data_IF_543959985559
#
_entry.id   IF_543959985559
#
_cell.length_a   1.000
_cell.length_b   1.000
_cell.length_c   1.000
_cell.angle_alpha   90.00
_cell.angle_beta   90.00
_cell.angle_gamma   90.00
#
_symmetry.space_group_name_H-M   'P 1'
#
loop_
_entity.id
_entity.type
_entity.pdbx_description
1 polymer ?
#
# COMPACT_ATOMS: atom_id res chain seq x y z
N UNK A 1 -33.97 16.99 55.15
CA UNK A 1 -32.95 17.91 54.36
C UNK A 1 -32.61 16.71 53.08
N UNK A 2 -33.24 17.54 51.91
CA UNK A 2 -32.96 16.50 50.32
C UNK A 2 -30.99 16.67 50.07
N UNK A 3 -30.49 16.14 49.70
CA UNK A 3 -29.28 16.33 48.94
C UNK A 3 -29.30 14.70 48.19
N UNK A 4 -29.89 14.56 47.07
CA UNK A 4 -29.52 15.01 45.83
C UNK A 4 -28.10 14.55 45.13
N UNK A 5 -28.16 13.17 44.25
CA UNK A 5 -27.57 12.15 43.75
C UNK A 5 -26.94 13.07 42.68
N UNK A 6 -25.87 13.35 41.75
CA UNK A 6 -25.48 13.78 41.17
C UNK A 6 -24.74 12.62 40.11
N UNK A 7 -25.50 12.00 38.71
CA UNK A 7 -25.13 11.70 37.99
C UNK A 7 -23.69 12.25 37.10
N UNK A 8 -22.43 11.82 37.30
CA UNK A 8 -21.24 11.71 36.34
C UNK A 8 -21.30 10.87 34.95
N UNK A 9 -21.88 12.24 34.33
CA UNK A 9 -22.18 11.69 32.88
C UNK A 9 -20.82 12.28 31.99
N UNK A 10 -19.90 10.37 31.72
CA UNK A 10 -18.39 11.10 31.06
C UNK A 10 -18.85 10.75 29.70
N UNK A 11 -18.66 12.08 29.12
CA UNK A 11 -18.83 11.98 27.74
C UNK A 11 -17.25 11.43 27.23
N UNK A 12 -17.17 10.59 26.46
CA UNK A 12 -16.54 9.69 25.46
C UNK A 12 -16.48 10.74 24.78
N UNK A 13 -15.23 11.63 24.06
CA UNK A 13 -15.35 12.52 23.05
C UNK A 13 -14.13 11.47 22.47
N UNK A 14 -14.66 10.85 21.14
CA UNK A 14 -13.57 10.13 20.22
C UNK A 14 -12.56 11.07 19.57
N UNK A 15 -11.25 11.37 20.11
CA UNK A 15 -10.17 11.23 19.24
C UNK A 15 -9.78 10.73 18.12
N UNK A 16 -10.66 11.44 16.76
CA UNK A 16 -10.39 11.15 15.42
C UNK A 16 -8.57 11.93 15.37
N UNK A 17 -7.68 10.37 15.41
CA UNK A 17 -6.61 10.68 15.47
C UNK A 17 -6.15 10.62 14.12
N UNK A 18 -5.84 12.40 13.46
CA UNK A 18 -5.19 12.37 11.96
C UNK A 18 -4.12 11.06 11.75
N UNK A 19 -4.30 10.14 10.71
CA UNK A 19 -3.31 9.71 10.57
C UNK A 19 -2.68 10.06 9.39
N UNK A 20 -1.10 11.15 9.73
CA UNK A 20 -0.66 11.37 9.30
C UNK A 20 0.49 10.92 7.89
N UNK A 21 0.30 11.37 7.29
CA UNK A 21 1.06 10.79 5.89
C UNK A 21 2.58 10.94 5.99
N UNK A 22 3.14 10.10 6.49
CA UNK A 22 4.44 10.20 6.93
C UNK A 22 5.17 10.64 5.14
N UNK A 23 5.71 11.34 4.95
CA UNK A 23 6.78 11.65 4.26
C UNK A 23 7.51 11.61 4.33
N UNK A 24 8.58 10.63 3.94
CA UNK A 24 9.85 10.57 4.33
C UNK A 24 11.19 11.04 3.83
N UNK A 25 11.87 11.98 5.00
CA UNK A 25 12.44 13.16 4.13
C UNK A 25 13.84 12.58 3.69
N UNK A 26 13.53 13.27 2.70
CA UNK A 26 14.69 13.44 1.36
C UNK A 26 14.35 11.85 0.72
N UNK A 27 13.28 10.87 0.40
CA UNK A 27 12.69 10.08 -0.78
C UNK A 27 11.42 11.21 -1.19
N UNK A 28 12.09 11.53 -2.82
CA UNK A 28 10.88 11.80 -3.23
C UNK A 28 10.49 10.66 -4.06
N UNK A 29 8.97 10.65 -4.20
CA UNK A 29 8.00 9.44 -4.97
C UNK A 29 7.28 10.55 -6.01
N UNK A 30 7.31 9.46 -7.43
CA UNK A 30 6.41 9.49 -8.08
C UNK A 30 5.91 8.39 -8.72
N UNK A 31 4.52 8.40 -8.59
CA UNK A 31 3.76 6.81 -8.39
C UNK A 31 2.69 7.15 -10.46
N UNK A 32 3.10 6.15 -11.25
CA UNK A 32 2.39 5.88 -12.37
C UNK A 32 1.61 4.84 -12.06
N UNK A 33 0.07 4.58 -12.99
CA UNK A 33 -0.49 3.25 -12.70
C UNK A 33 -1.29 3.33 -14.28
N UNK A 34 -0.77 2.11 -14.53
CA UNK A 34 -1.78 1.48 -15.66
C UNK A 34 -2.44 0.85 -15.63
N UNK A 35 -3.54 1.04 -16.76
CA UNK A 35 -4.83 -0.04 -17.21
C UNK A 35 -3.94 -1.05 -18.38
N UNK A 36 -4.22 -2.34 -18.22
CA UNK A 36 -3.87 -3.32 -19.14
C UNK A 36 -5.01 -3.72 -20.11
N UNK A 37 -5.43 -2.67 -21.27
CA UNK A 37 -6.43 -3.66 -21.97
C UNK A 37 -6.11 -4.25 -22.92
N UNK A 38 -7.05 -5.13 -23.48
CA UNK A 38 -7.26 -5.82 -24.62
C UNK A 38 -7.84 -5.38 -25.81
N UNK A 39 -7.09 -4.85 -26.50
CA UNK A 39 -7.92 -4.39 -27.87
C UNK A 39 -7.90 -4.90 -29.35
N UNK A 40 -8.30 -4.88 -30.30
CA UNK A 40 -8.54 -6.11 -31.47
C UNK A 40 -7.59 -5.13 -32.53
N UNK A 41 -6.67 -5.46 -32.77
CA UNK A 41 -6.06 -4.46 -33.95
C UNK A 41 -6.74 -4.85 -35.10
N UNK A 42 -6.10 -3.83 -36.28
CA UNK A 42 -6.78 -3.94 -37.64
C UNK A 42 -7.02 -4.97 -38.66
N UNK A 43 -6.18 -6.07 -37.87
CA UNK A 43 -6.25 -7.85 -38.42
C UNK A 43 -7.18 -8.26 -37.56
N UNK A 44 -8.05 -7.93 -36.56
CA UNK A 44 -9.14 -8.87 -36.08
C UNK A 44 -8.15 -9.59 -34.75
N UNK A 45 -6.52 -9.17 -34.60
CA UNK A 45 -5.73 -9.39 -33.27
C UNK A 45 -6.33 -8.90 -32.18
N UNK A 46 -6.26 -10.23 -30.77
CA UNK A 46 -6.06 -9.10 -29.55
C UNK A 46 -4.75 -8.81 -29.42
N UNK A 47 -4.64 -7.67 -28.90
CA UNK A 47 -3.23 -6.82 -28.39
C UNK A 47 -3.51 -6.28 -27.42
N UNK A 48 -2.60 -6.64 -25.76
CA UNK A 48 -2.27 -6.01 -25.06
C UNK A 48 -1.80 -4.61 -25.31
N UNK A 49 -2.29 -3.66 -24.76
CA UNK A 49 -1.96 -2.37 -24.38
C UNK A 49 -1.87 -2.01 -23.06
N UNK A 50 -1.24 -0.95 -22.92
CA UNK A 50 -1.10 0.18 -22.13
C UNK A 50 -1.92 1.12 -21.65
N UNK A 51 -2.70 1.49 -20.93
CA UNK A 51 -3.80 2.73 -21.02
C UNK A 51 -3.04 3.63 -19.51
N UNK A 52 -3.56 4.66 -19.91
CA UNK A 52 -3.58 5.72 -18.26
C UNK A 52 -4.62 5.14 -17.29
N UNK A 53 -4.42 4.88 -16.05
CA UNK A 53 -5.48 4.65 -15.49
C UNK A 53 -6.30 5.55 -15.03
N UNK A 54 -6.75 6.54 -15.44
CA UNK A 54 -7.64 7.47 -15.04
C UNK A 54 -9.08 7.15 -14.91
N UNK A 55 -9.93 5.70 -15.61
CA UNK A 55 -10.96 5.22 -15.08
C UNK A 55 -10.23 3.58 -14.66
N UNK A 56 -10.39 2.75 -13.25
CA UNK A 56 -10.68 1.76 -13.14
C UNK A 56 -11.80 1.13 -13.29
N UNK A 57 -11.76 -0.27 -13.54
CA UNK A 57 -13.09 -1.39 -13.45
C UNK A 57 -12.69 -2.22 -12.62
N UNK A 58 -13.35 -2.93 -12.42
CA UNK A 58 -13.64 -4.31 -11.77
C UNK A 58 -13.25 -4.89 -12.38
N UNK A 59 -12.42 -6.05 -12.02
CA UNK A 59 -11.47 -6.84 -13.20
C UNK A 59 -10.35 -6.59 -14.11
N UNK A 60 -10.24 -4.88 -13.94
CA UNK A 60 -8.71 -4.54 -14.38
C UNK A 60 -7.63 -4.82 -13.79
N UNK A 61 -6.48 -4.78 -14.81
CA UNK A 61 -5.31 -5.35 -14.49
C UNK A 61 -4.57 -4.05 -14.38
N UNK A 62 -3.72 -3.93 -13.34
CA UNK A 62 -3.37 -2.39 -12.85
C UNK A 62 -1.82 -2.93 -13.04
N UNK A 63 -0.95 -2.12 -13.24
CA UNK A 63 0.68 -1.91 -13.51
C UNK A 63 0.67 -0.68 -12.84
N UNK A 64 1.23 -0.05 -11.88
CA UNK A 64 1.54 0.54 -10.36
C UNK A 64 3.27 0.45 -10.86
N UNK A 65 3.78 1.57 -11.36
CA UNK A 65 5.24 2.28 -11.49
C UNK A 65 5.43 3.16 -10.01
N UNK A 66 6.63 2.64 -9.34
CA UNK A 66 6.63 3.77 -8.34
C UNK A 66 8.41 4.14 -8.91
N UNK A 67 8.92 5.58 -9.01
CA UNK A 67 9.80 6.54 -9.27
C UNK A 67 10.25 6.77 -7.82
N UNK A 68 11.12 6.55 -7.31
CA UNK A 68 12.11 7.09 -6.15
C UNK A 68 13.02 7.55 -6.58
N UNK A 69 13.76 8.56 -5.64
CA UNK A 69 14.68 9.22 -6.11
C UNK A 69 15.42 9.54 -4.39
N UNK A 70 16.54 9.90 -3.69
CA UNK A 70 17.30 10.56 -3.04
C UNK A 70 17.42 12.05 -3.53
N UNK A 71 16.73 13.08 -2.99
CA UNK A 71 16.56 14.06 -3.11
C UNK A 71 17.32 15.23 -2.06
N UNK A 72 17.54 14.03 -1.01
CA UNK A 72 18.44 14.88 0.25
C UNK A 72 19.93 15.28 0.11
N UNK A 73 20.32 15.92 0.79
CA UNK A 73 21.60 16.66 0.94
C UNK A 73 23.00 15.19 1.48
N UNK A 74 22.73 13.99 2.10
CA UNK A 74 22.92 12.90 2.59
C UNK A 74 22.18 11.66 2.37
N UNK A 75 22.81 10.67 2.63
CA UNK A 75 23.08 9.55 1.97
C UNK A 75 21.45 8.70 2.96
N UNK A 76 21.25 8.06 2.31
CA UNK A 76 20.04 7.43 3.27
C UNK A 76 20.05 5.76 3.74
N UNK A 77 19.16 6.14 4.60
CA UNK A 77 20.34 4.63 5.25
C UNK A 77 18.76 4.11 5.75
N UNK A 78 18.23 2.71 5.83
CA UNK A 78 17.65 1.98 6.31
C UNK A 78 16.06 2.29 5.99
N UNK A 79 15.75 3.14 4.71
CA UNK A 79 14.79 3.88 4.49
C UNK A 79 13.89 2.77 3.37
N UNK A 80 12.64 2.93 3.25
CA UNK A 80 11.97 2.12 2.32
C UNK A 80 10.95 2.60 1.77
N UNK A 81 10.55 2.16 0.70
CA UNK A 81 9.22 2.52 -0.40
C UNK A 81 8.14 2.60 0.06
N UNK A 82 7.23 2.51 1.22
CA UNK A 82 6.10 1.88 2.06
C UNK A 82 4.87 2.58 0.35
N UNK A 83 3.60 1.96 0.13
CA UNK A 83 2.82 2.14 -0.51
C UNK A 83 1.32 1.81 0.15
N UNK A 84 -0.08 2.87 0.25
CA UNK A 84 -1.01 1.99 1.08
C UNK A 84 -1.83 1.69 -0.29
N UNK A 85 -2.53 0.38 0.30
CA UNK A 85 -3.76 -0.50 -1.19
C UNK A 85 -4.69 0.12 -1.06
N UNK A 86 -5.20 1.05 -1.89
CA UNK A 86 -6.36 1.31 -2.38
C UNK A 86 -7.76 -0.04 -2.08
N UNK A 87 -9.12 0.42 -1.39
CA UNK A 87 -9.95 -0.81 -1.25
C UNK A 87 -10.38 -1.04 -2.62
N UNK A 88 -10.87 -2.45 -2.69
CA UNK A 88 -10.97 -3.23 -3.79
C UNK A 88 -9.92 -3.58 -4.79
N UNK A 89 -8.39 -2.92 -4.48
CA UNK A 89 -7.09 -3.83 -5.38
C UNK A 89 -7.02 -4.61 -4.61
N UNK A 90 -6.72 -5.49 -5.34
CA UNK A 90 -5.58 -7.28 -4.69
C UNK A 90 -4.48 -7.37 -5.44
N UNK A 91 -3.53 -7.53 -4.79
CA UNK A 91 -1.53 -7.34 -5.67
C UNK A 91 -1.36 -8.91 -6.08
N UNK A 92 -0.45 -9.22 -6.56
CA UNK A 92 0.24 -10.50 -6.37
C UNK A 92 1.64 -10.15 -5.42
N UNK A 93 1.56 -11.11 -4.12
CA UNK A 93 2.80 -10.71 -3.47
C UNK A 93 3.97 -11.74 -4.12
N UNK A 94 4.49 -12.33 -4.91
CA UNK A 94 5.32 -13.42 -5.30
C UNK A 94 6.69 -12.91 -5.02
N UNK A 95 6.36 -11.29 -5.44
CA UNK A 95 7.79 -10.69 -5.65
C UNK A 95 9.31 -10.98 -4.42
N UNK A 96 10.23 -11.16 -4.51
CA UNK A 96 10.76 -11.58 -3.46
C UNK A 96 11.35 -10.44 -2.35
N UNK A 97 11.59 -9.63 -2.92
CA UNK A 97 11.77 -8.36 -2.81
C UNK A 97 10.92 -7.44 -1.81
N UNK A 98 9.24 -7.77 -1.92
CA UNK A 98 8.64 -7.33 -1.48
C UNK A 98 7.97 -7.58 -0.03
N UNK A 99 7.69 -6.61 0.91
CA UNK A 99 7.07 -6.91 2.08
C UNK A 99 5.77 -6.60 2.09
N UNK A 100 4.85 -7.36 3.01
CA UNK A 100 3.56 -6.45 3.30
C UNK A 100 3.03 -6.45 4.65
N UNK A 101 1.58 -5.65 4.56
CA UNK A 101 1.27 -5.84 5.48
C UNK A 101 -0.23 -5.84 5.55
N UNK A 102 -0.64 -6.11 6.78
CA UNK A 102 -2.01 -6.54 7.03
C UNK A 102 -2.71 -5.44 8.37
N UNK A 103 -2.06 -5.18 9.01
CA UNK A 103 -1.95 -3.94 9.90
C UNK A 103 -2.12 -2.65 9.60
N UNK A 104 -2.55 -2.16 8.56
CA UNK A 104 -2.09 -0.61 8.39
C UNK A 104 -0.76 -0.34 8.48
N UNK A 105 -0.09 -0.97 8.17
CA UNK A 105 1.59 -0.82 8.15
C UNK A 105 2.32 -0.80 9.51
N UNK A 106 1.75 -1.41 10.30
CA UNK A 106 2.25 -1.76 11.85
C UNK A 106 3.49 -3.01 11.68
N UNK A 107 3.08 -3.89 10.99
CA UNK A 107 4.23 -5.05 10.76
C UNK A 107 4.16 -5.61 9.09
N UNK A 108 5.41 -6.00 9.19
CA UNK A 108 6.00 -6.34 7.87
C UNK A 108 6.46 -7.65 7.79
N UNK A 109 6.05 -8.32 6.49
CA UNK A 109 6.68 -9.18 6.59
C UNK A 109 6.25 -10.06 5.32
N UNK A 110 6.32 -11.17 4.78
CA UNK A 110 6.22 -12.41 3.33
C UNK A 110 4.94 -12.46 3.75
N UNK A 111 3.95 -12.61 2.89
CA UNK A 111 2.73 -12.84 2.74
C UNK A 111 2.27 -14.12 3.69
N UNK A 112 3.15 -15.30 3.29
CA UNK A 112 2.86 -16.31 3.73
C UNK A 112 3.16 -17.01 5.11
N UNK A 113 4.38 -15.79 6.00
CA UNK A 113 4.50 -15.65 7.40
C UNK A 113 3.35 -14.68 8.16
N UNK A 114 2.14 -13.85 7.92
CA UNK A 114 0.97 -13.34 7.72
C UNK A 114 0.11 -14.09 8.45
N UNK A 115 -0.82 -13.69 10.01
CA UNK A 115 -1.37 -14.26 10.49
C UNK A 115 -2.36 -12.88 11.19
N UNK A 116 -3.65 -13.25 11.13
CA UNK A 116 -4.59 -12.39 11.59
C UNK A 116 -5.54 -12.96 12.63
N UNK A 117 -5.95 -12.28 13.89
CA UNK A 117 -6.71 -12.48 14.79
C UNK A 117 -8.45 -12.60 13.83
N UNK A 118 -9.12 -13.63 14.57
CA UNK A 118 -10.40 -14.21 14.02
C UNK A 118 -11.76 -13.45 14.65
N UNK A 119 -12.78 -13.08 14.45
CA UNK A 119 -13.71 -12.53 15.58
C UNK A 119 -14.05 -13.86 16.39
N UNK A 120 -13.97 -14.43 16.09
CA UNK A 120 -14.43 -15.41 17.13
C UNK A 120 -13.67 -15.89 18.39
N UNK A 121 -12.24 -15.49 18.42
CA UNK A 121 -11.19 -15.98 19.00
C UNK A 121 -10.14 -16.94 17.96
N UNK A 122 -8.97 -16.97 18.61
CA UNK A 122 -7.25 -17.33 17.64
C UNK A 122 -7.30 -16.86 16.42
N UNK A 123 -6.37 -17.01 15.44
CA UNK A 123 -5.77 -16.61 14.34
C UNK A 123 -6.02 -17.69 12.97
N UNK A 124 -5.84 -16.67 11.96
CA UNK A 124 -5.84 -17.52 10.56
C UNK A 124 -4.74 -17.00 9.83
N UNK A 125 -4.17 -17.91 9.03
CA UNK A 125 -3.12 -17.35 7.72
C UNK A 125 -3.91 -16.54 7.24
N UNK A 126 -3.38 -14.89 6.40
CA UNK A 126 -3.45 -14.01 5.45
C UNK A 126 -3.88 -14.17 4.12
N UNK A 127 -4.67 -13.78 3.97
CA UNK A 127 -4.81 -13.90 2.51
C UNK A 127 -4.36 -12.81 1.38
N UNK A 128 -4.54 -12.33 0.12
CA UNK A 128 -4.41 -11.32 -0.58
C UNK A 128 -5.13 -10.41 -0.28
N UNK A 129 -6.32 -10.53 0.21
CA UNK A 129 -7.09 -9.10 0.14
C UNK A 129 -7.49 -8.56 1.60
N UNK A 130 -6.50 -9.39 2.78
CA UNK A 130 -6.02 -8.37 3.98
C UNK A 130 -4.99 -7.48 3.52
N UNK A 131 -4.22 -7.71 2.69
CA UNK A 131 -3.00 -6.69 2.44
C UNK A 131 -3.28 -5.35 2.14
N UNK A 132 -2.80 -4.45 3.54
CA UNK A 132 -3.10 -3.08 3.77
C UNK A 132 -2.32 -2.09 3.12
N UNK A 133 -0.90 -2.80 2.87
CA UNK A 133 -0.02 -1.79 2.53
C UNK A 133 1.53 -3.20 2.12
N UNK A 134 2.36 -2.08 0.95
CA UNK A 134 3.46 -2.74 -0.14
C UNK A 134 4.55 -2.10 0.83
N UNK A 135 5.68 -2.47 1.00
CA UNK A 135 7.02 -1.84 1.44
C UNK A 135 8.16 -2.76 0.52
N UNK A 136 9.15 -2.40 -0.16
CA UNK A 136 10.44 -2.04 -0.45
C UNK A 136 11.07 -1.64 0.54
N UNK A 137 12.26 -2.26 0.74
CA UNK A 137 13.70 -1.86 1.35
C UNK A 137 14.74 -1.29 0.12
N UNK A 138 14.87 0.46 0.44
CA UNK A 138 16.28 0.44 -0.32
C UNK A 138 17.24 -0.01 -0.01
N UNK A 139 18.32 0.03 -0.78
CA UNK A 139 19.60 -0.27 -0.92
C UNK A 139 20.48 0.35 0.96
N UNK A 140 21.09 -0.05 1.33
CA UNK A 140 21.68 0.07 2.80
C UNK A 140 22.42 1.55 2.89
N UNK A 141 22.85 2.35 1.67
CA UNK A 141 23.36 3.60 1.29
C UNK A 141 23.22 3.93 -0.20
N UNK A 142 22.12 4.74 0.20
CA UNK A 142 21.56 5.60 -1.67
C UNK A 142 21.81 7.24 -1.53
N UNK A 143 23.18 7.05 -1.95
CA UNK A 143 23.71 8.50 -2.27
C UNK A 143 22.73 9.55 -2.99
N UNK A 144 22.79 11.04 -2.43
CA UNK A 144 22.26 12.09 -2.81
C UNK A 144 21.87 11.88 -4.81
N UNK A 145 20.52 12.53 -5.12
CA UNK A 145 20.75 12.37 -6.73
C UNK A 145 20.61 10.84 -6.93
N UNK A 146 20.57 9.84 -6.31
CA UNK A 146 20.37 8.18 -6.85
C UNK A 146 18.73 8.55 -6.97
N UNK A 147 18.38 7.26 -7.59
CA UNK A 147 17.25 7.38 -8.34
C UNK A 147 16.91 5.45 -8.51
N UNK A 148 15.61 5.09 -8.79
CA UNK A 148 15.15 3.57 -9.04
C UNK A 148 13.78 3.62 -9.29
N UNK A 149 13.44 2.41 -9.86
CA UNK A 149 12.10 2.10 -10.23
C UNK A 149 11.63 0.91 -9.63
N UNK A 150 10.34 0.83 -8.93
CA UNK A 150 9.66 -0.29 -8.48
C UNK A 150 8.39 -0.35 -9.35
N UNK A 151 8.34 -1.93 -9.30
CA UNK A 151 7.01 -2.01 -10.20
C UNK A 151 6.41 -3.02 -9.36
N UNK A 152 4.64 -2.95 -9.40
CA UNK A 152 4.10 -4.00 -9.32
C UNK A 152 2.79 -4.67 -9.72
N UNK A 153 1.83 -5.35 -10.02
CA UNK A 153 0.66 -5.74 -10.69
C UNK A 153 0.08 -5.91 -9.49
N UNK A 154 -1.87 -5.42 -9.68
CA UNK A 154 -2.43 -5.45 -8.70
C UNK A 154 -3.96 -5.63 -9.88
N UNK A 155 -4.89 -5.87 -9.63
CA UNK A 155 -6.26 -6.29 -9.85
C UNK A 155 -7.26 -5.85 -9.31
N UNK A 156 -8.29 -5.02 -9.64
CA UNK A 156 -9.24 -4.21 -9.23
C UNK A 156 -10.17 -5.05 -9.01
N UNK A 157 -10.68 -5.49 -8.38
CA UNK A 157 -11.97 -6.42 -7.81
C UNK A 157 -13.42 -5.67 -7.70
#
# INVERSE_FOLDING_TARGET
MKAAILPVIIALTGLAVPQAAWAQPGVRLDTQMFVERVTTDVNGRSRRILASADRVTPGDQLIVIVHWRNDGSAPLRDQAVIRPLPRGVQIDPSDPSMQVSVDGGMHWGRMDQLWLPTPLGGTRRAVAADITHVRWSLPDAVPPGHAGRLSYRATMR
#
